data_IF_744844518645
#
_entry.id   IF_744844518645
#
_cell.length_a   1.000
_cell.length_b   1.000
_cell.length_c   1.000
_cell.angle_alpha   90.00
_cell.angle_beta   90.00
_cell.angle_gamma   90.00
#
_symmetry.space_group_name_H-M   'P 1'
#
loop_
_entity.id
_entity.type
_entity.pdbx_description
1 polymer ?
#
# COMPACT_ATOMS: atom_id res chain seq x y z
N UNK A 1 19.97 -5.27 -12.28
CA UNK A 1 20.69 -6.88 -12.31
C UNK A 1 20.21 -7.27 -11.34
N UNK A 2 19.43 -8.69 -11.78
CA UNK A 2 18.48 -9.66 -11.04
C UNK A 2 20.18 -11.10 -10.71
N UNK A 3 19.82 -11.45 -9.29
CA UNK A 3 20.27 -12.95 -9.46
C UNK A 3 19.56 -13.51 -9.68
N UNK A 4 20.24 -14.62 -10.25
CA UNK A 4 19.90 -15.83 -10.83
C UNK A 4 19.68 -16.73 -9.68
N UNK A 5 18.82 -17.61 -9.11
CA UNK A 5 18.11 -18.23 -7.68
C UNK A 5 19.42 -19.38 -8.34
N UNK A 6 20.37 -20.03 -7.23
CA UNK A 6 21.15 -21.52 -7.63
C UNK A 6 21.17 -21.78 -6.36
N UNK A 7 21.09 -23.74 -6.42
CA UNK A 7 21.41 -24.43 -5.08
C UNK A 7 22.41 -24.88 -5.12
N UNK A 8 23.61 -24.67 -4.47
CA UNK A 8 24.25 -26.13 -3.86
C UNK A 8 24.33 -27.10 -3.69
N UNK A 9 24.46 -28.24 -4.97
CA UNK A 9 24.03 -29.72 -4.71
C UNK A 9 24.53 -30.37 -3.55
N UNK A 10 25.32 -29.62 -2.90
CA UNK A 10 26.03 -30.10 -1.12
C UNK A 10 25.18 -29.60 -0.28
N UNK A 11 24.46 -28.62 -0.47
CA UNK A 11 23.73 -28.23 1.51
C UNK A 11 22.81 -29.22 1.34
N UNK A 12 22.30 -29.52 2.32
CA UNK A 12 21.48 -30.35 2.60
C UNK A 12 20.21 -29.83 2.76
N UNK A 13 19.94 -28.61 3.07
CA UNK A 13 18.98 -27.65 3.03
C UNK A 13 18.29 -27.19 1.61
N UNK A 14 17.10 -27.94 1.21
CA UNK A 14 16.63 -27.55 0.21
C UNK A 14 15.24 -26.14 0.80
N UNK A 15 15.02 -25.06 -0.29
CA UNK A 15 14.63 -23.93 -0.03
C UNK A 15 12.80 -24.08 0.02
N UNK A 16 12.61 -25.87 -0.24
CA UNK A 16 11.27 -26.26 -0.10
C UNK A 16 10.09 -25.40 -1.82
N UNK A 17 10.57 -24.85 -1.97
CA UNK A 17 9.96 -23.95 -3.55
C UNK A 17 10.68 -23.99 -4.41
N UNK A 18 10.25 -24.65 -5.48
CA UNK A 18 11.28 -24.83 -6.98
C UNK A 18 11.20 -23.93 -7.23
N UNK A 19 11.78 -22.80 -7.92
CA UNK A 19 11.51 -21.36 -8.13
C UNK A 19 13.03 -20.95 -8.75
N UNK A 20 13.16 -20.23 -10.22
CA UNK A 20 14.27 -19.54 -10.93
C UNK A 20 14.24 -18.21 -9.91
N UNK A 21 13.80 -17.73 -9.04
CA UNK A 21 13.76 -15.64 -8.16
C UNK A 21 14.07 -16.37 -7.14
N UNK A 22 14.59 -15.03 -6.37
CA UNK A 22 14.72 -15.07 -4.99
C UNK A 22 13.40 -14.24 -4.74
N UNK A 23 12.79 -14.58 -3.71
CA UNK A 23 11.99 -13.39 -3.39
C UNK A 23 11.77 -12.89 -1.48
N UNK A 24 11.07 -11.89 -1.24
CA UNK A 24 10.36 -10.88 -2.63
C UNK A 24 11.18 -10.27 -3.31
N UNK A 25 11.12 -9.81 -4.55
CA UNK A 25 12.16 -8.80 -5.52
C UNK A 25 11.02 -8.43 -6.36
N UNK A 26 11.29 -7.48 -6.98
CA UNK A 26 10.79 -6.32 -8.00
C UNK A 26 11.23 -6.76 -9.16
N UNK A 27 10.09 -7.08 -10.01
CA UNK A 27 10.49 -7.33 -11.86
C UNK A 27 10.96 -6.50 -12.52
N UNK A 28 11.00 -7.12 -13.62
CA UNK A 28 11.62 -5.65 -14.72
C UNK A 28 10.37 -5.56 -15.29
N UNK A 29 9.23 -5.69 -15.14
CA UNK A 29 7.98 -5.13 -15.09
C UNK A 29 7.74 -3.87 -14.13
N UNK A 30 8.05 -4.41 -12.91
CA UNK A 30 7.62 -3.22 -11.45
C UNK A 30 9.02 -1.84 -11.96
N UNK A 31 9.77 -2.19 -12.25
CA UNK A 31 10.96 -1.49 -12.83
C UNK A 31 10.70 -0.44 -13.96
N UNK A 32 9.82 -1.48 -15.05
CA UNK A 32 9.61 -0.20 -16.31
C UNK A 32 8.09 0.33 -15.98
N UNK A 33 7.51 0.07 -15.17
CA UNK A 33 6.36 0.88 -14.66
C UNK A 33 6.34 1.62 -13.59
N UNK A 34 7.29 1.65 -12.85
CA UNK A 34 7.95 2.72 -11.84
C UNK A 34 8.76 4.09 -12.60
N UNK A 35 10.01 3.42 -13.55
CA UNK A 35 10.24 4.71 -14.14
C UNK A 35 9.11 5.33 -15.04
N UNK A 36 8.50 4.90 -15.56
CA UNK A 36 7.17 5.48 -16.44
C UNK A 36 6.33 6.51 -15.45
N UNK A 37 6.14 5.41 -14.27
CA UNK A 37 5.18 6.58 -13.32
C UNK A 37 6.25 7.62 -12.86
N UNK A 38 7.73 7.83 -12.84
CA UNK A 38 8.50 8.92 -12.46
C UNK A 38 8.26 10.15 -13.72
N UNK A 39 7.94 9.15 -14.65
CA UNK A 39 7.62 10.26 -16.19
C UNK A 39 6.53 10.61 -15.83
N UNK A 40 5.93 10.17 -15.79
CA UNK A 40 4.15 10.64 -15.54
C UNK A 40 4.07 11.58 -14.30
N UNK A 41 4.93 11.54 -13.30
CA UNK A 41 4.58 12.60 -12.28
C UNK A 41 5.11 14.13 -12.41
N UNK A 42 6.38 13.50 -13.11
CA UNK A 42 7.53 14.79 -13.39
C UNK A 42 6.48 15.79 -14.66
N UNK A 43 5.94 14.74 -15.61
CA UNK A 43 4.76 15.97 -16.41
C UNK A 43 4.10 16.86 -15.70
N UNK A 44 3.30 16.27 -14.55
CA UNK A 44 2.40 16.86 -14.12
C UNK A 44 3.05 17.96 -12.69
N UNK A 45 3.68 17.06 -11.84
CA UNK A 45 4.28 18.21 -10.79
C UNK A 45 5.53 18.43 -11.04
N UNK A 46 6.46 18.57 -12.08
CA UNK A 46 7.83 19.14 -12.42
C UNK A 46 7.21 20.40 -13.42
N UNK A 47 6.92 19.73 -14.62
CA UNK A 47 6.96 20.66 -15.91
C UNK A 47 5.63 21.68 -16.05
N UNK A 48 4.25 21.01 -15.50
CA UNK A 48 2.85 21.67 -15.43
C UNK A 48 2.75 22.92 -14.32
N UNK A 49 3.38 22.48 -13.24
CA UNK A 49 2.97 22.59 -11.85
C UNK A 49 4.14 23.17 -11.23
N UNK A 50 5.44 23.05 -11.85
CA UNK A 50 6.65 23.45 -11.16
C UNK A 50 6.81 23.26 -9.69
N UNK A 51 6.40 22.18 -8.91
CA UNK A 51 6.24 21.17 -7.59
C UNK A 51 8.34 20.72 -7.71
N UNK A 52 7.97 20.16 -8.65
CA UNK A 52 9.47 18.73 -8.71
C UNK A 52 10.03 20.01 -9.51
N UNK A 53 11.43 20.09 -9.11
CA UNK A 53 12.25 21.16 -9.46
C UNK A 53 13.74 20.29 -10.38
N UNK A 54 13.70 20.74 -11.31
CA UNK A 54 14.60 20.22 -12.58
C UNK A 54 16.17 19.23 -11.77
N UNK A 55 16.60 19.79 -10.69
CA UNK A 55 17.08 18.79 -10.06
C UNK A 55 16.85 19.10 -8.83
N UNK A 56 17.35 17.20 -8.03
CA UNK A 56 16.66 17.55 -6.42
C UNK A 56 17.41 19.05 -5.68
N UNK A 57 16.53 19.19 -4.55
CA UNK A 57 16.72 19.98 -3.85
C UNK A 57 15.98 20.21 -2.46
N UNK A 58 15.75 21.10 -1.54
CA UNK A 58 15.53 20.89 -0.30
C UNK A 58 13.81 21.09 -0.28
N UNK A 59 13.21 21.75 -1.48
CA UNK A 59 11.66 21.53 -1.96
C UNK A 59 10.88 20.43 -1.42
N UNK A 60 11.52 19.36 -2.35
CA UNK A 60 11.33 18.06 -1.88
C UNK A 60 11.79 17.43 -1.35
N UNK A 61 10.87 15.62 -1.14
CA UNK A 61 11.13 14.97 -0.13
C UNK A 61 10.52 13.97 -0.39
N UNK A 62 11.50 12.80 -0.50
CA UNK A 62 11.24 11.66 -1.20
C UNK A 62 11.72 10.46 0.55
N UNK A 63 10.48 9.15 0.56
CA UNK A 63 11.12 8.77 1.94
C UNK A 63 10.51 7.27 1.08
N UNK A 64 11.05 6.20 1.81
CA UNK A 64 10.58 4.91 1.48
C UNK A 64 10.49 4.39 2.93
N UNK A 65 10.27 3.33 2.68
CA UNK A 65 10.55 1.84 3.93
C UNK A 65 11.70 1.40 3.51
N UNK A 66 11.83 0.95 4.89
CA UNK A 66 13.36 -0.05 5.08
C UNK A 66 13.29 -1.54 3.87
N UNK A 67 12.19 -1.70 3.41
CA UNK A 67 11.64 -3.29 2.80
C UNK A 67 12.87 -2.75 1.12
N UNK A 68 13.48 -3.88 0.96
CA UNK A 68 14.18 -3.72 -0.79
C UNK A 68 13.13 -3.58 -1.76
N UNK A 69 12.04 -4.13 -1.93
CA UNK A 69 11.05 -3.57 -2.59
C UNK A 69 10.59 -2.28 -2.79
N UNK A 70 10.30 -1.44 -1.63
CA UNK A 70 9.75 0.27 -1.46
C UNK A 70 11.17 0.87 -2.29
N UNK A 71 12.31 0.42 -1.70
CA UNK A 71 13.85 1.01 -2.14
C UNK A 71 14.09 0.84 -3.49
N UNK A 72 13.55 -0.26 -4.17
CA UNK A 72 13.92 -0.36 -5.50
C UNK A 72 12.83 0.38 -6.63
N UNK A 73 11.73 0.27 -5.88
CA UNK A 73 10.50 0.78 -6.55
C UNK A 73 10.33 2.80 -6.89
N UNK A 74 10.95 3.28 -5.36
CA UNK A 74 11.73 4.44 -5.45
C UNK A 74 12.84 4.76 -6.36
N UNK A 75 13.65 3.82 -6.49
CA UNK A 75 15.20 3.51 -7.25
C UNK A 75 14.14 4.10 -8.79
N UNK A 76 14.06 3.54 -9.34
CA UNK A 76 12.88 3.18 -10.16
C UNK A 76 12.22 4.54 -10.89
N UNK A 77 10.96 5.09 -9.82
CA UNK A 77 10.14 6.02 -9.86
C UNK A 77 11.08 7.46 -9.62
N UNK A 78 12.66 7.65 -9.07
CA UNK A 78 13.38 8.76 -8.62
C UNK A 78 13.66 8.71 -10.03
N UNK A 79 14.54 7.77 -10.85
CA UNK A 79 15.26 7.72 -11.99
C UNK A 79 14.42 7.88 -13.30
N UNK A 80 12.99 7.86 -12.98
CA UNK A 80 12.17 8.30 -14.20
C UNK A 80 11.84 10.12 -14.21
N UNK A 81 12.10 10.56 -12.90
CA UNK A 81 11.54 12.15 -12.40
C UNK A 81 12.96 12.83 -12.65
N UNK A 82 13.92 12.12 -12.63
CA UNK A 82 15.38 12.73 -13.00
C UNK A 82 16.61 11.70 -13.56
N UNK A 83 15.97 11.56 -15.02
CA UNK A 83 16.74 10.27 -15.83
C UNK A 83 18.09 10.91 -15.97
N UNK A 84 18.61 12.25 -16.25
CA UNK A 84 19.53 12.90 -16.38
C UNK A 84 20.23 13.16 -15.19
N UNK A 85 20.32 12.97 -14.15
CA UNK A 85 21.00 13.49 -12.85
C UNK A 85 22.13 12.47 -12.37
N UNK A 86 23.09 12.89 -12.51
CA UNK A 86 24.34 12.22 -12.21
C UNK A 86 24.63 12.23 -10.43
N UNK A 87 24.17 13.01 -9.81
CA UNK A 87 24.26 12.97 -8.02
C UNK A 87 23.20 11.99 -7.70
N UNK A 88 23.78 12.17 -5.80
CA UNK A 88 22.84 10.94 -4.92
C UNK A 88 21.28 11.89 -5.21
N UNK A 89 20.22 10.73 -5.56
CA UNK A 89 18.80 11.18 -5.39
C UNK A 89 18.44 11.24 -3.64
N UNK A 90 17.34 11.85 -3.35
CA UNK A 90 16.95 12.46 -2.52
C UNK A 90 16.07 11.99 -1.29
N UNK A 91 16.81 10.18 -1.42
CA UNK A 91 15.67 9.07 -0.52
C UNK A 91 16.25 8.79 0.71
N UNK A 92 14.98 9.05 1.72
CA UNK A 92 15.26 9.05 3.32
C UNK A 92 14.59 7.80 3.36
N UNK A 93 15.44 7.34 4.46
CA UNK A 93 14.35 6.18 5.29
C UNK A 93 14.36 6.28 6.42
N UNK A 94 13.30 6.04 7.70
CA UNK A 94 13.49 5.78 8.50
C UNK A 94 14.06 4.71 9.30
N UNK A 95 14.53 4.41 10.70
CA UNK A 95 14.86 3.34 11.23
C UNK A 95 13.85 2.69 11.29
N UNK A 96 13.76 0.96 10.77
CA UNK A 96 12.89 0.26 10.99
C UNK A 96 11.91 0.18 12.36
N UNK A 97 12.57 0.31 13.63
CA UNK A 97 12.12 -0.18 14.97
C UNK A 97 11.43 1.44 15.18
N UNK A 98 11.56 2.26 14.28
CA UNK A 98 10.17 3.54 14.75
C UNK A 98 9.84 4.04 13.28
N UNK A 99 9.97 3.08 12.52
CA UNK A 99 9.17 3.68 10.82
C UNK A 99 7.61 3.42 11.21
N UNK A 100 7.13 4.52 10.88
CA UNK A 100 5.45 4.52 10.81
C UNK A 100 4.55 3.94 10.02
N UNK A 101 5.35 3.42 8.86
CA UNK A 101 5.16 2.49 7.89
C UNK A 101 5.86 1.43 7.85
N UNK A 102 5.33 0.17 7.31
CA UNK A 102 5.30 -1.03 7.02
C UNK A 102 5.46 -1.86 8.86
N UNK A 103 5.11 -1.09 9.70
CA UNK A 103 4.78 -2.05 10.80
C UNK A 103 5.74 -1.72 11.71
N UNK A 104 6.96 -0.88 11.35
CA UNK A 104 7.94 -0.94 11.58
C UNK A 104 7.99 -0.04 13.77
N UNK A 105 7.34 0.02 14.28
CA UNK A 105 7.04 -0.20 15.34
C UNK A 105 6.23 -1.32 16.44
N UNK A 106 6.84 -1.70 17.34
CA UNK A 106 6.12 -2.78 18.11
C UNK A 106 4.82 -1.73 18.39
N UNK A 107 3.65 -2.99 18.39
CA UNK A 107 2.47 -2.10 19.54
C UNK A 107 1.80 -3.70 19.01
N UNK A 108 1.52 -4.33 20.62
CA UNK A 108 0.47 -5.50 20.72
C UNK A 108 -1.05 -5.64 20.26
N UNK A 109 -0.87 -4.27 20.68
CA UNK A 109 -2.95 -4.08 20.51
C UNK A 109 -2.91 -4.06 18.92
N UNK A 110 -2.33 -4.01 17.74
CA UNK A 110 -2.55 -4.28 16.36
C UNK A 110 -3.04 -6.04 16.54
N UNK A 111 -2.26 -6.97 17.10
CA UNK A 111 -2.40 -8.44 17.08
C UNK A 111 -4.04 -8.36 18.00
N UNK A 112 -4.09 -8.06 18.91
CA UNK A 112 -5.23 -7.98 19.50
C UNK A 112 -6.88 -7.77 19.01
N UNK A 113 -6.53 -6.37 18.19
CA UNK A 113 -7.54 -5.72 17.34
C UNK A 113 -8.08 -6.97 16.49
N UNK A 114 -6.83 -7.22 15.74
CA UNK A 114 -7.16 -8.21 14.47
C UNK A 114 -7.82 -9.63 14.98
N UNK A 115 -7.65 -10.15 16.17
CA UNK A 115 -7.92 -11.25 17.03
C UNK A 115 -9.71 -10.84 16.92
N UNK A 116 -9.88 -9.78 17.63
CA UNK A 116 -11.22 -9.11 17.75
C UNK A 116 -12.31 -9.13 16.68
N UNK A 117 -11.33 -8.49 15.03
CA UNK A 117 -12.41 -8.38 13.81
C UNK A 117 -12.19 -9.34 13.39
N UNK A 118 -11.18 -10.60 13.59
CA UNK A 118 -11.28 -11.76 13.28
C UNK A 118 -12.70 -12.86 13.84
N UNK A 119 -12.90 -12.27 14.89
CA UNK A 119 -14.16 -12.98 16.17
C UNK A 119 -15.65 -12.63 15.51
N UNK A 120 -15.27 -11.30 14.96
CA UNK A 120 -17.07 -11.23 14.36
C UNK A 120 -17.53 -12.24 13.70
N UNK A 121 -18.88 -12.20 13.30
CA UNK A 121 -20.08 -13.35 12.39
C UNK A 121 -19.53 -12.85 11.41
N UNK A 122 -19.27 -11.75 11.14
CA UNK A 122 -19.26 -11.69 9.54
C UNK A 122 -17.97 -12.11 8.43
N UNK A 123 -16.83 -12.32 9.75
CA UNK A 123 -15.81 -12.74 9.23
C UNK A 123 -15.50 -14.32 9.21
N UNK A 124 -16.68 -14.64 10.14
CA UNK A 124 -17.18 -16.34 10.24
C UNK A 124 -17.70 -16.78 9.53
N UNK A 125 -18.71 -15.92 8.76
CA UNK A 125 -19.67 -16.09 7.69
C UNK A 125 -18.42 -15.88 6.47
N UNK A 126 -17.63 -15.08 6.29
CA UNK A 126 -16.73 -15.30 5.16
C UNK A 126 -15.79 -16.14 5.19
N UNK A 127 -15.55 -16.63 5.94
CA UNK A 127 -15.12 -18.26 5.83
C UNK A 127 -15.56 -19.24 5.85
N UNK A 128 -16.97 -19.15 6.42
CA UNK A 128 -17.67 -20.13 6.08
C UNK A 128 -18.27 -20.16 4.42
N UNK A 129 -18.45 -19.45 3.81
CA UNK A 129 -18.97 -19.78 2.50
C UNK A 129 -17.97 -19.78 1.46
N UNK A 130 -16.33 -19.11 2.11
CA UNK A 130 -15.45 -19.83 1.12
C UNK A 130 -15.00 -20.55 1.30
N UNK A 131 -14.90 -21.73 2.20
CA UNK A 131 -14.37 -22.72 2.54
C UNK A 131 -14.15 -23.77 1.61
N UNK A 132 -15.40 -24.02 0.76
CA UNK A 132 -15.66 -24.61 -0.23
C UNK A 132 -14.32 -24.40 -1.31
N UNK A 133 -14.27 -22.75 -1.80
CA UNK A 133 -12.62 -22.67 -2.69
C UNK A 133 -11.68 -22.91 -1.91
N UNK A 134 -11.54 -22.60 -0.77
CA UNK A 134 -9.86 -23.06 -0.04
C UNK A 134 -9.59 -24.19 0.05
N UNK A 135 -10.46 -24.84 0.30
CA UNK A 135 -10.56 -26.85 0.56
C UNK A 135 -9.61 -27.34 -0.96
N UNK A 136 -10.50 -26.70 -2.03
CA UNK A 136 -10.69 -26.64 -3.24
C UNK A 136 -8.98 -26.76 -3.81
N UNK A 137 -8.44 -25.29 -3.55
CA UNK A 137 -6.98 -24.82 -3.40
C UNK A 137 -6.16 -25.65 -3.34
N UNK A 138 -6.30 -25.43 -1.55
CA UNK A 138 -5.53 -26.45 -0.83
C UNK A 138 -5.45 -27.96 -1.11
N UNK A 139 -5.83 -28.66 -1.55
CA UNK A 139 -6.06 -29.70 -2.86
C UNK A 139 -5.31 -29.98 -3.67
N UNK A 140 -5.75 -28.84 -4.81
CA UNK A 140 -4.68 -28.77 -6.09
C UNK A 140 -3.32 -28.38 -5.66
N UNK A 141 -2.89 -27.34 -4.72
CA UNK A 141 -1.32 -26.72 -4.83
C UNK A 141 -0.91 -27.01 -3.58
N UNK A 142 -1.48 -28.38 -2.83
CA UNK A 142 -0.80 -28.65 -1.49
C UNK A 142 -0.90 -27.38 -0.33
N UNK A 143 -1.44 -26.48 -0.66
CA UNK A 143 -1.57 -25.31 0.48
C UNK A 143 -2.74 -25.30 1.53
N UNK A 144 -2.58 -26.22 2.25
CA UNK A 144 -3.65 -26.76 3.49
C UNK A 144 -3.28 -26.24 4.72
N UNK A 145 -1.94 -25.45 4.95
CA UNK A 145 -1.58 -24.96 5.94
C UNK A 145 -2.65 -23.48 6.54
N UNK A 146 -2.70 -23.06 8.00
CA UNK A 146 -3.25 -22.21 8.20
C UNK A 146 -2.89 -20.87 8.15
N UNK A 147 -1.67 -20.77 7.39
CA UNK A 147 -1.55 -19.42 6.65
C UNK A 147 -1.97 -19.09 5.29
N UNK A 148 -2.38 -20.12 4.46
CA UNK A 148 -3.47 -20.15 3.24
C UNK A 148 -4.21 -20.21 3.51
N UNK A 149 -4.91 -21.02 4.70
CA UNK A 149 -6.26 -21.11 4.43
C UNK A 149 -7.37 -20.35 5.36
N UNK A 150 -6.37 -19.42 6.44
CA UNK A 150 -7.01 -18.37 6.99
C UNK A 150 -8.03 -16.92 6.42
N UNK A 151 -7.56 -16.68 5.28
CA UNK A 151 -7.09 -15.79 4.34
C UNK A 151 -6.81 -16.05 3.51
N UNK A 152 -7.86 -14.98 2.05
CA UNK A 152 -7.23 -15.09 0.37
C UNK A 152 -5.75 -14.19 0.30
N UNK A 153 -5.11 -13.95 1.14
CA UNK A 153 -3.81 -13.30 1.14
C UNK A 153 -2.68 -13.82 0.59
N UNK A 154 -2.18 -14.99 0.74
CA UNK A 154 -1.18 -15.84 -0.32
C UNK A 154 -1.84 -16.41 -1.30
N UNK A 155 -3.20 -16.74 -1.73
CA UNK A 155 -3.63 -17.22 -2.78
C UNK A 155 -3.90 -15.97 -3.77
N UNK A 156 -3.76 -14.15 -3.24
CA UNK A 156 -4.40 -13.58 -4.17
C UNK A 156 -2.91 -12.95 -4.53
N UNK A 157 -1.96 -13.00 -3.87
CA UNK A 157 -0.28 -12.59 -3.66
C UNK A 157 -0.10 -13.38 -5.00
N UNK A 158 0.14 -14.75 -5.07
CA UNK A 158 0.67 -15.65 -5.93
C UNK A 158 0.12 -15.57 -7.26
N UNK A 159 -1.36 -15.62 -7.37
CA UNK A 159 -1.81 -15.19 -8.69
C UNK A 159 -1.82 -14.15 -9.44
N UNK A 160 -2.01 -12.67 -9.12
CA UNK A 160 -1.60 -11.58 -9.38
C UNK A 160 0.00 -11.44 -9.75
N UNK A 161 1.11 -12.23 -8.54
CA UNK A 161 2.08 -12.09 -9.18
C UNK A 161 2.36 -12.79 -10.24
N UNK A 162 2.11 -14.06 -11.05
CA UNK A 162 1.86 -14.48 -12.14
C UNK A 162 0.96 -14.10 -12.98
N UNK A 163 -0.28 -13.75 -12.82
CA UNK A 163 -0.98 -13.30 -13.82
C UNK A 163 -0.51 -11.64 -14.58
N UNK A 164 -0.37 -10.82 -13.39
CA UNK A 164 0.70 -9.46 -14.00
C UNK A 164 1.99 -9.43 -14.77
N UNK A 165 2.51 -10.48 -14.62
CA UNK A 165 3.46 -10.86 -15.32
C UNK A 165 3.68 -12.18 -16.70
N UNK A 166 2.55 -12.01 -16.68
CA UNK A 166 1.86 -12.91 -18.22
C UNK A 166 1.89 -14.78 -17.84
N UNK A 167 2.57 -14.91 -16.67
CA UNK A 167 2.20 -16.59 -16.40
C UNK A 167 1.01 -17.19 -15.95
N UNK A 168 0.60 -18.22 -16.52
CA UNK A 168 -0.39 -19.85 -16.14
C UNK A 168 -0.36 -19.25 -14.82
N UNK A 169 -1.40 -19.61 -14.55
CA UNK A 169 -2.30 -19.92 -12.67
C UNK A 169 -1.44 -21.16 -12.69
N UNK A 170 -1.46 -21.57 -11.35
CA UNK A 170 -0.76 -22.83 -11.00
C UNK A 170 -1.42 -23.88 -11.12
N UNK A 171 -0.71 -25.36 -11.84
CA UNK A 171 -1.05 -26.44 -11.44
C UNK A 171 -0.85 -27.30 -10.41
N UNK A 172 -2.11 -28.19 -10.30
CA UNK A 172 -1.85 -29.29 -9.04
C UNK A 172 -0.33 -29.78 -8.91
N UNK A 173 0.25 -30.04 -7.62
CA UNK A 173 1.38 -30.71 -7.28
C UNK A 173 1.23 -32.03 -7.59
N UNK A 174 0.12 -32.76 -7.71
CA UNK A 174 0.03 -33.97 -8.09
C UNK A 174 -0.42 -34.06 -9.41
N UNK A 175 -1.20 -33.18 -10.04
CA UNK A 175 -1.22 -33.63 -11.65
C UNK A 175 -1.23 -32.10 -12.59
N UNK A 176 0.09 -32.15 -13.30
CA UNK A 176 0.24 -31.12 -13.80
C UNK A 176 -1.02 -30.50 -15.31
N UNK A 177 -2.16 -31.59 -15.40
CA UNK A 177 -2.89 -31.17 -16.50
C UNK A 177 -4.20 -30.51 -15.42
N UNK A 178 -4.15 -30.43 -14.21
CA UNK A 178 -5.26 -29.91 -13.31
C UNK A 178 -5.05 -28.50 -13.01
N UNK A 179 -5.09 -27.23 -13.35
CA UNK A 179 -4.75 -26.09 -13.28
C UNK A 179 -5.75 -25.47 -12.18
N UNK A 180 -5.65 -24.14 -11.73
CA UNK A 180 -6.39 -23.41 -10.86
C UNK A 180 -7.10 -22.26 -12.54
N UNK A 181 -8.10 -22.31 -12.09
CA UNK A 181 -9.12 -21.44 -13.16
C UNK A 181 -9.11 -20.30 -13.49
N UNK A 182 -9.37 -19.80 -14.05
CA UNK A 182 -9.46 -18.42 -14.48
C UNK A 182 -10.87 -17.79 -13.39
N UNK A 183 -12.05 -18.79 -13.19
CA UNK A 183 -12.86 -18.31 -12.44
C UNK A 183 -12.88 -18.83 -10.74
N UNK A 184 -11.86 -19.59 -10.40
CA UNK A 184 -11.03 -19.42 -9.54
C UNK A 184 -10.26 -18.68 -8.70
N UNK A 185 -9.62 -18.05 -9.69
CA UNK A 185 -8.85 -16.95 -9.18
C UNK A 185 -9.14 -15.48 -8.96
N UNK A 186 -10.35 -15.59 -10.24
CA UNK A 186 -11.35 -14.30 -9.96
C UNK A 186 -11.91 -14.50 -8.41
N UNK A 187 -12.61 -15.68 -8.29
CA UNK A 187 -13.19 -15.55 -6.70
C UNK A 187 -12.71 -15.09 -5.55
N UNK A 188 -11.07 -15.29 -5.72
CA UNK A 188 -9.91 -15.54 -4.87
C UNK A 188 -9.78 -13.75 -4.91
N UNK A 189 -10.07 -13.52 -5.81
CA UNK A 189 -9.70 -11.97 -5.73
C UNK A 189 -10.64 -11.26 -5.44
N UNK A 190 -12.18 -11.47 -5.50
CA UNK A 190 -13.33 -11.35 -4.87
C UNK A 190 -13.13 -11.11 -3.44
N UNK A 191 -12.77 -12.30 -3.12
CA UNK A 191 -12.44 -12.62 -1.48
C UNK A 191 -11.80 -12.15 -0.75
N UNK A 192 -10.66 -11.99 -1.35
CA UNK A 192 -9.44 -10.79 -1.21
C UNK A 192 -10.06 -9.20 -0.82
N UNK A 193 -10.96 -8.97 -2.05
CA UNK A 193 -11.44 -7.34 -2.07
C UNK A 193 -12.05 -7.40 -0.72
N UNK A 194 -12.78 -8.12 -0.71
CA UNK A 194 -14.01 -8.21 0.87
C UNK A 194 -13.03 -8.06 1.70
N UNK A 195 -12.37 -9.24 2.43
CA UNK A 195 -10.96 -8.91 3.54
C UNK A 195 -10.79 -7.73 3.47
N UNK A 196 -9.80 -7.18 2.63
CA UNK A 196 -9.10 -5.73 2.96
C UNK A 196 -10.43 -4.59 3.20
N UNK A 197 -11.65 -4.93 2.51
CA UNK A 197 -12.96 -4.27 2.64
C UNK A 197 -13.02 -3.90 4.48
N UNK A 198 -13.03 -5.04 4.78
CA UNK A 198 -13.46 -5.68 6.09
C UNK A 198 -12.80 -5.36 6.97
N UNK A 199 -11.25 -5.29 6.97
CA UNK A 199 -9.88 -4.92 7.54
C UNK A 199 -10.26 -3.59 8.09
N UNK A 200 -10.23 -3.29 6.98
CA UNK A 200 -9.91 -1.14 6.88
C UNK A 200 -11.43 -0.10 6.56
N UNK A 201 -12.88 -1.34 7.17
CA UNK A 201 -13.89 -0.31 6.33
C UNK A 201 -15.16 -0.46 7.85
N UNK A 202 -15.34 -1.95 7.35
CA UNK A 202 -16.63 -2.48 7.85
C UNK A 202 -16.97 -2.90 8.92
N UNK A 203 -15.66 -3.54 9.68
CA UNK A 203 -15.84 -4.06 10.91
C UNK A 203 -15.40 -3.15 12.30
N UNK A 204 -16.62 -3.54 13.30
CA UNK A 204 -17.27 -2.75 14.19
C UNK A 204 -15.69 -2.23 15.11
N UNK A 205 -14.47 -2.38 15.03
CA UNK A 205 -13.31 -2.05 15.58
C UNK A 205 -12.06 -1.20 14.48
N UNK A 206 -12.72 -0.71 13.72
CA UNK A 206 -11.79 -0.50 12.38
C UNK A 206 -11.23 0.88 12.74
N UNK A 207 -11.79 1.90 13.64
CA UNK A 207 -10.73 3.33 13.80
C UNK A 207 -9.84 3.01 15.24
N UNK A 208 -10.07 1.82 15.73
CA UNK A 208 -9.64 1.57 16.60
C UNK A 208 -7.97 0.92 15.74
N UNK A 209 -8.08 -0.34 15.00
CA UNK A 209 -7.55 -1.16 13.90
C UNK A 209 -6.31 -0.18 13.01
N UNK A 210 -6.97 1.03 12.56
CA UNK A 210 -6.42 2.17 11.78
C UNK A 210 -5.32 2.99 12.68
N UNK A 211 -6.02 3.40 14.07
CA UNK A 211 -5.12 4.35 14.72
C UNK A 211 -3.95 2.97 15.15
N UNK A 212 -3.79 2.13 15.53
CA UNK A 212 -3.05 1.34 16.03
C UNK A 212 -2.29 0.88 15.09
N UNK A 213 -2.58 0.25 13.87
CA UNK A 213 -1.36 0.08 12.24
C UNK A 213 -0.65 1.32 12.20
N UNK A 214 -1.70 2.21 11.51
CA UNK A 214 -1.69 3.56 10.56
C UNK A 214 -1.52 4.62 11.35
N UNK A 215 -1.91 4.75 12.81
CA UNK A 215 -2.37 6.33 13.23
C UNK A 215 -0.65 7.07 13.13
N UNK A 216 0.13 6.51 13.82
CA UNK A 216 1.31 7.61 13.17
C UNK A 216 1.76 8.47 12.25
N UNK A 217 1.40 6.97 10.67
CA UNK A 217 1.18 7.88 9.34
C UNK A 217 0.36 8.99 9.21
N UNK A 218 -0.88 8.53 9.57
CA UNK A 218 -1.70 9.45 8.92
C UNK A 218 -1.19 10.39 10.01
N UNK A 219 -0.97 10.59 11.20
CA UNK A 219 -0.31 11.92 11.77
C UNK A 219 0.62 12.90 11.25
N UNK A 220 1.48 11.86 10.35
CA UNK A 220 2.82 12.83 9.46
C UNK A 220 1.96 13.43 8.55
N UNK A 221 0.84 13.03 7.96
CA UNK A 221 0.13 13.13 6.80
C UNK A 221 -0.59 14.51 7.47
N UNK A 222 -0.98 14.60 8.44
CA UNK A 222 -2.19 15.87 9.27
C UNK A 222 -1.15 16.84 9.26
N UNK A 223 -0.22 16.60 9.73
CA UNK A 223 0.79 17.68 10.48
C UNK A 223 1.59 18.21 9.13
N UNK A 224 1.73 17.47 7.95
CA UNK A 224 2.00 18.32 6.92
C UNK A 224 1.27 19.38 6.07
N UNK A 225 -0.14 18.71 6.32
CA UNK A 225 -1.50 19.55 5.67
C UNK A 225 -1.77 20.61 6.60
N UNK A 226 -1.49 20.31 8.05
CA UNK A 226 -1.79 21.84 8.77
C UNK A 226 -0.52 23.05 8.40
N UNK A 227 0.89 22.46 8.15
CA UNK A 227 1.90 23.35 7.87
C UNK A 227 1.43 23.94 6.71
N UNK A 228 1.04 23.66 5.82
CA UNK A 228 0.61 24.34 4.50
C UNK A 228 -0.38 24.87 4.44
N UNK A 229 -1.04 24.86 5.62
CA UNK A 229 -2.82 25.86 5.52
C UNK A 229 -2.07 27.15 6.83
N UNK A 230 -0.92 26.31 7.63
CA UNK A 230 -0.55 27.37 8.58
C UNK A 230 0.55 28.22 7.75
N UNK A 231 1.05 28.22 6.34
CA UNK A 231 2.29 28.56 5.57
C UNK A 231 3.61 28.84 5.93
N UNK A 232 3.72 27.29 7.26
CA UNK A 232 5.09 26.90 7.78
C UNK A 232 5.97 25.83 6.90
N UNK A 233 5.31 25.32 6.12
CA UNK A 233 6.10 23.87 5.00
C UNK A 233 6.57 24.77 4.73
N UNK A 234 8.20 23.94 4.14
CA UNK A 234 9.07 24.51 3.57
C UNK A 234 9.39 23.31 2.17
N UNK A 235 8.36 22.45 2.50
CA UNK A 235 7.97 21.76 0.87
C UNK A 235 7.20 22.25 -0.07
N UNK A 236 7.53 21.76 -1.24
CA UNK A 236 6.08 21.85 -2.41
C UNK A 236 5.97 20.44 -2.55
N UNK A 237 6.53 19.29 -2.39
CA UNK A 237 6.07 18.13 -2.73
C UNK A 237 6.83 16.82 -1.99
N UNK A 238 5.96 15.82 -1.82
CA UNK A 238 6.85 15.18 -0.71
C UNK A 238 6.05 13.89 -1.39
N UNK A 239 6.98 12.30 -1.70
CA UNK A 239 6.34 11.09 -2.03
C UNK A 239 7.48 9.87 -0.85
N UNK A 240 6.31 9.54 -0.43
CA UNK A 240 6.63 8.44 0.67
C UNK A 240 5.81 7.02 -0.29
N UNK A 241 7.37 5.90 -0.78
CA UNK A 241 6.91 4.73 -1.09
C UNK A 241 7.07 3.53 0.19
N UNK A 242 5.75 2.84 -0.36
CA UNK A 242 5.08 2.14 1.25
C UNK A 242 4.42 0.79 0.40
N UNK A 243 4.03 0.20 1.79
CA UNK A 243 3.39 -1.16 0.80
C UNK A 243 1.33 -0.97 1.19
N UNK A 244 1.28 -1.92 -0.29
CA UNK A 244 -0.57 -2.08 0.25
C UNK A 244 -0.99 -1.82 1.55
N UNK A 245 0.09 -2.20 2.59
CA UNK A 245 -0.98 -2.56 4.04
C UNK A 245 -0.82 -0.84 4.22
N UNK A 246 0.05 -0.37 4.13
CA UNK A 246 -0.07 1.29 4.90
C UNK A 246 -1.10 1.72 3.76
N UNK A 247 -1.38 1.57 2.10
CA UNK A 247 -2.53 2.43 1.42
C UNK A 247 -3.58 2.28 1.96
N UNK A 248 -3.68 0.70 2.35
CA UNK A 248 -5.09 0.54 2.69
C UNK A 248 -5.78 1.44 4.48
N UNK A 249 -5.12 1.16 5.10
CA UNK A 249 -5.62 1.83 6.53
C UNK A 249 -5.48 3.72 6.05
N UNK A 250 -5.03 4.02 5.38
CA UNK A 250 -4.98 5.40 4.74
C UNK A 250 -6.28 5.83 4.20
N UNK A 251 -6.74 4.94 2.78
CA UNK A 251 -8.11 4.49 2.53
C UNK A 251 -8.98 4.23 3.43
N UNK A 252 -8.94 3.60 4.03
CA UNK A 252 -10.14 3.71 5.30
C UNK A 252 -10.16 5.04 6.29
N UNK A 253 -9.11 5.31 6.33
CA UNK A 253 -9.74 6.67 6.98
C UNK A 253 -10.14 7.57 6.78
N UNK A 254 -10.02 8.01 5.35
CA UNK A 254 -10.57 8.79 4.44
C UNK A 254 -12.06 8.63 4.10
N UNK A 255 -12.07 7.00 4.40
CA UNK A 255 -13.48 6.85 3.99
C UNK A 255 -14.00 6.58 2.76
N UNK A 256 -13.08 6.17 1.70
CA UNK A 256 -13.43 5.02 0.89
C UNK A 256 -14.77 4.28 0.73
N UNK A 257 -15.31 3.98 -0.03
CA UNK A 257 -16.79 3.43 -0.10
C UNK A 257 -16.72 1.83 -0.33
N UNK A 258 -16.06 1.75 -1.40
CA UNK A 258 -15.01 0.55 -1.63
C UNK A 258 -13.76 0.04 -1.84
N UNK A 259 -13.02 -0.43 -0.36
CA UNK A 259 -11.68 -0.62 -0.89
C UNK A 259 -11.36 -2.00 -0.81
N UNK A 260 -10.66 -2.31 -2.33
CA UNK A 260 -9.99 -3.62 -3.13
C UNK A 260 -8.45 -3.39 -2.32
N UNK A 261 -8.29 -4.58 -2.69
CA UNK A 261 -6.21 -4.63 -2.24
C UNK A 261 -5.80 -3.98 -3.17
N UNK A 262 -4.98 -2.77 -2.70
CA UNK A 262 -4.30 -1.82 -3.57
C UNK A 262 -3.57 -2.57 -4.31
N UNK A 263 -3.89 -2.19 -5.73
CA UNK A 263 -2.35 -3.13 -6.57
C UNK A 263 -1.31 -2.45 -6.58
N UNK A 264 -0.55 -3.12 -7.62
CA UNK A 264 1.17 -2.55 -8.09
C UNK A 264 0.96 -1.70 -8.47
N UNK A 265 1.80 -0.22 -7.81
CA UNK A 265 1.71 0.93 -8.59
C UNK A 265 0.77 2.15 -8.19
N UNK A 266 -0.18 1.39 -7.16
CA UNK A 266 -1.73 2.19 -6.69
C UNK A 266 -0.62 3.57 -5.79
N UNK A 267 -1.25 4.30 -5.93
CA UNK A 267 -0.79 6.08 -5.07
C UNK A 267 -2.35 6.61 -4.73
N UNK A 268 -1.94 6.69 -3.40
CA UNK A 268 -2.43 8.07 -2.79
C UNK A 268 -1.99 9.96 -2.87
N UNK A 269 -2.79 10.38 -3.63
CA UNK A 269 -2.29 12.05 -4.16
C UNK A 269 -2.84 12.99 -3.08
N UNK A 270 -2.42 13.38 -2.43
CA UNK A 270 -2.92 14.85 -1.62
C UNK A 270 -2.41 15.66 -2.35
N UNK A 271 -3.51 16.59 -2.68
CA UNK A 271 -2.96 17.71 -3.85
C UNK A 271 -4.08 19.11 -2.73
N UNK A 272 -3.29 20.10 -2.60
CA UNK A 272 -3.76 21.56 -1.95
C UNK A 272 -3.17 22.38 -3.03
N UNK A 273 -4.45 23.40 -2.86
CA UNK A 273 -4.85 24.41 -3.79
C UNK A 273 -5.16 25.84 -2.96
N UNK A 274 -4.85 26.92 -3.43
CA UNK A 274 -4.60 28.05 -2.51
C UNK A 274 -5.77 29.08 -3.34
N UNK A 275 -6.70 29.65 -2.71
CA UNK A 275 -7.63 31.03 -3.41
C UNK A 275 -6.38 32.33 -4.39
N UNK A 276 -6.73 32.21 -4.95
CA UNK A 276 -6.00 33.70 -5.51
C UNK A 276 -6.68 35.06 -4.97
N UNK A 277 -7.53 35.04 -3.97
CA UNK A 277 -7.92 36.19 -3.49
C UNK A 277 -7.43 36.77 -2.67
N UNK A 278 -7.13 38.02 -2.98
CA UNK A 278 -6.58 38.96 -1.77
C UNK A 278 -6.67 39.38 -0.07
N UNK A 279 -7.95 38.79 -0.05
CA UNK A 279 -8.57 39.08 1.30
C UNK A 279 -9.22 37.44 2.10
N UNK A 280 -9.12 36.28 1.76
CA UNK A 280 -9.44 35.55 1.92
C UNK A 280 -8.38 34.63 1.39
N UNK A 281 -7.42 33.78 2.30
CA UNK A 281 -6.53 32.59 1.72
C UNK A 281 -7.11 31.71 2.20
N UNK A 282 -8.15 31.00 1.38
CA UNK A 282 -8.84 29.88 1.75
C UNK A 282 -7.57 28.70 0.75
N UNK A 283 -7.95 27.30 1.35
CA UNK A 283 -7.03 26.27 0.87
C UNK A 283 -8.20 24.98 1.11
N UNK A 284 -8.03 24.37 -0.60
CA UNK A 284 -8.99 23.62 -0.77
C UNK A 284 -7.99 22.23 -1.00
N UNK A 285 -9.13 20.86 -0.99
CA UNK A 285 -7.85 20.17 -1.13
C UNK A 285 -8.43 19.18 -2.15
N UNK A 286 -7.56 18.24 -3.02
CA UNK A 286 -7.94 17.03 -3.55
C UNK A 286 -7.32 15.50 -3.08
N UNK A 287 -7.99 14.43 -3.46
CA UNK A 287 -7.41 13.12 -2.93
C UNK A 287 -7.67 12.64 -4.43
N UNK A 288 -6.57 11.61 -4.23
CA UNK A 288 -7.11 10.82 -5.69
C UNK A 288 -6.31 9.34 -5.29
N UNK A 289 -7.03 8.67 -5.57
CA UNK A 289 -6.53 6.74 -5.82
C UNK A 289 -6.37 6.91 -6.93
N UNK A 290 -4.81 5.95 -7.23
CA UNK A 290 -4.67 6.27 -8.44
C UNK A 290 -4.81 7.01 -9.80
N UNK A 291 -4.93 8.20 -9.80
CA UNK A 291 -5.07 9.19 -10.86
C UNK A 291 -6.78 9.32 -10.27
N UNK A 292 -7.51 9.15 -9.57
CA UNK A 292 -9.47 9.19 -9.38
C UNK A 292 -9.57 9.84 -8.39
N UNK A 293 -10.66 10.88 -8.13
CA UNK A 293 -11.34 11.29 -7.24
C UNK A 293 -11.63 10.31 -6.20
N UNK A 294 -11.03 10.30 -4.68
CA UNK A 294 -11.29 9.36 -3.93
C UNK A 294 -13.07 9.02 -3.39
N UNK A 295 -13.76 8.41 -3.91
CA UNK A 295 -15.17 8.30 -3.36
C UNK A 295 -15.32 8.02 -2.10
N UNK A 296 -15.72 8.82 -1.25
CA UNK A 296 -15.68 8.51 0.42
C UNK A 296 -17.21 8.44 0.63
N UNK A 297 -17.51 7.86 2.02
CA UNK A 297 -18.44 8.09 2.53
C UNK A 297 -18.84 9.92 3.25
N UNK A 298 -18.13 10.97 2.79
CA UNK A 298 -17.78 11.79 2.97
C UNK A 298 -18.13 12.96 1.87
N UNK A 299 -18.61 12.03 0.39
CA UNK A 299 -18.76 12.53 -0.62
C UNK A 299 -17.62 12.02 -1.61
N UNK A 300 -17.27 12.95 -2.34
CA UNK A 300 -16.13 12.94 -3.93
C UNK A 300 -14.68 14.16 -2.93
N UNK A 301 -13.75 13.47 -2.75
CA UNK A 301 -12.73 14.14 -2.11
C UNK A 301 -11.89 14.79 -3.09
N UNK A 302 -13.18 15.83 -3.49
CA UNK A 302 -12.44 16.66 -5.22
C UNK A 302 -12.65 18.19 -4.96
N UNK A 303 -11.85 19.07 -4.60
CA UNK A 303 -11.97 20.45 -4.20
C UNK A 303 -12.76 20.79 -2.81
N UNK A 304 -12.39 19.80 -1.74
CA UNK A 304 -12.90 19.98 -0.21
C UNK A 304 -12.04 20.98 0.21
N UNK A 305 -12.93 21.58 1.25
CA UNK A 305 -11.73 22.53 2.35
C UNK A 305 -10.41 21.82 2.77
N UNK A 306 -9.08 22.11 2.96
CA UNK A 306 -8.40 21.55 3.38
C UNK A 306 -8.77 21.13 4.90
N UNK A 307 -9.29 21.92 5.36
CA UNK A 307 -10.06 21.68 7.01
C UNK A 307 -10.68 21.14 7.69
N UNK A 308 -11.29 20.18 6.26
CA UNK A 308 -12.15 19.45 6.45
C UNK A 308 -11.57 17.62 6.11
N UNK A 309 -10.78 18.21 5.28
CA UNK A 309 -9.39 16.77 5.18
C UNK A 309 -9.02 16.43 6.46
N UNK A 310 -8.38 17.59 7.07
CA UNK A 310 -7.10 17.61 7.44
C UNK A 310 -8.75 16.56 8.99
N UNK A 311 -9.18 17.23 9.58
CA UNK A 311 -10.88 16.81 10.15
C UNK A 311 -11.00 15.43 9.87
N UNK A 312 -11.40 15.12 8.92
CA UNK A 312 -11.64 13.41 8.29
C UNK A 312 -10.36 12.68 9.32
N UNK A 313 -8.98 13.05 8.54
CA UNK A 313 -7.85 11.93 8.95
C UNK A 313 -7.63 12.44 10.46
N UNK A 314 -7.84 13.23 11.27
CA UNK A 314 -7.03 13.66 12.60
C UNK A 314 -8.30 12.41 13.88
N UNK A 315 -9.48 12.11 13.27
CA UNK A 315 -10.05 11.08 13.72
C UNK A 315 -9.28 9.97 14.15
N UNK A 316 -7.85 9.34 13.30
CA UNK A 316 -7.01 8.22 12.95
C UNK A 316 -6.02 8.31 13.79
N UNK A 317 -5.90 9.71 14.03
CA UNK A 317 -4.24 9.71 14.95
C UNK A 317 -4.20 9.97 16.39
N UNK A 318 -3.61 8.66 16.68
CA UNK A 318 -3.68 8.94 18.22
C UNK A 318 -3.11 9.79 19.31
N UNK A 319 -3.46 9.86 20.09
CA UNK A 319 -3.46 10.94 21.10
C UNK A 319 -2.21 10.75 22.35
N UNK A 320 -1.86 9.64 22.45
CA UNK A 320 -0.81 8.65 22.64
C UNK A 320 -1.13 6.88 22.18
N UNK A 321 -0.28 7.29 21.23
CA UNK A 321 0.06 5.82 20.96
C UNK A 321 0.53 4.60 21.69
N UNK A 322 1.74 4.82 22.40
CA UNK A 322 1.75 4.26 23.56
C UNK A 322 1.10 3.59 24.58
N UNK A 323 0.39 4.20 25.38
CA UNK A 323 -0.76 3.59 25.99
C UNK A 323 -2.02 2.61 24.73
N UNK A 324 -1.82 3.24 23.45
CA UNK A 324 -3.01 2.42 23.01
C UNK A 324 -2.41 0.95 22.78
N UNK A 325 -0.66 1.05 22.51
CA UNK A 325 0.09 -0.04 22.32
C UNK A 325 -0.07 -0.93 23.24
N UNK A 326 -0.48 -0.46 24.25
CA UNK A 326 0.20 -2.01 25.64
C UNK A 326 1.28 -1.94 26.47
#
# INVERSE_FOLDING_TARGET
>A
MYAQTYEDPTNPFSPGVNGTCQFPQITVGGIQDGFQHGKDLWRVYGEKLGLIPKKPSHRVWFRSSESVLTQASAGAVLRGVWPDYDGALPLHQMVSSVDTVNEGYSCSAISATLNQIKSTPEWKDHLSVTSNLRAQLGALLGATSSSWQSTFDHFSDNFQARLCNGYELPCSVSNSSACVTMEMAAEVFRAGDWEWNYYWRTNPYVTKYIQVVEGLFIGEIVSHLQDVMDGTSSRDYSHIFIHDGDIGPVLGALGIKALRWPAMGSNIAFEVWKTHEKHTKDYYARVLYSGQPVQTIHGTLDWIKLSDLIAILSAFVPKDIKSLCG
#
